data_IF_767755788389
#
_entry.id   IF_767755788389
#
_cell.length_a   1.000
_cell.length_b   1.000
_cell.length_c   1.000
_cell.angle_alpha   90.00
_cell.angle_beta   90.00
_cell.angle_gamma   90.00
#
_symmetry.space_group_name_H-M   'P 1'
#
loop_
_entity.id
_entity.type
_entity.pdbx_description
1 polymer ?
#
# COMPACT_ATOMS: atom_id res chain seq x y z
N UNK A 1 -20.76 -13.14 12.72
CA UNK A 1 -19.56 -12.34 12.13
C UNK A 1 -18.51 -12.97 11.50
N UNK A 2 -18.09 -12.51 10.80
CA UNK A 2 -17.13 -13.01 10.04
C UNK A 2 -15.80 -12.10 10.50
N UNK A 3 -14.99 -13.31 10.77
CA UNK A 3 -13.13 -12.89 11.67
C UNK A 3 -12.95 -11.30 11.16
N UNK A 4 -12.70 -10.72 11.24
CA UNK A 4 -11.53 -9.64 10.49
C UNK A 4 -10.07 -9.84 11.12
N UNK A 5 -9.40 -10.87 10.25
CA UNK A 5 -8.00 -10.62 10.71
C UNK A 5 -7.34 -9.54 11.06
N UNK A 6 -8.03 -8.33 9.73
CA UNK A 6 -6.86 -7.20 9.46
C UNK A 6 -7.86 -6.24 8.47
N UNK A 7 -7.56 -4.98 9.24
CA UNK A 7 -8.63 -3.79 8.45
C UNK A 7 -7.71 -2.56 8.00
N UNK A 8 -7.37 -1.87 7.16
CA UNK A 8 -7.18 -1.02 6.41
C UNK A 8 -7.98 0.71 6.24
N UNK A 9 -7.61 1.49 6.54
CA UNK A 9 -8.58 2.65 6.07
C UNK A 9 -7.71 3.46 5.84
N UNK A 10 -7.73 3.96 4.43
CA UNK A 10 -6.52 5.22 3.77
C UNK A 10 -7.65 6.41 3.67
N UNK A 11 -7.09 7.50 4.18
CA UNK A 11 -7.85 9.03 4.25
C UNK A 11 -7.32 9.76 3.79
N UNK A 12 -5.84 10.00 2.83
CA UNK A 12 -5.53 10.73 2.16
C UNK A 12 -4.54 9.57 0.95
N UNK A 13 -4.52 10.03 -0.40
CA UNK A 13 -3.80 9.00 -1.39
C UNK A 13 -3.55 10.07 -2.41
N UNK A 14 -1.94 10.16 -2.68
CA UNK A 14 -1.69 10.59 -3.84
C UNK A 14 -2.28 9.64 -5.15
N UNK A 15 -2.50 10.33 -5.83
CA UNK A 15 -3.25 9.28 -7.31
C UNK A 15 -1.90 8.74 -8.18
N UNK A 16 -0.49 9.12 -7.98
CA UNK A 16 0.19 8.29 -8.33
C UNK A 16 0.78 7.02 -7.95
N UNK A 17 0.03 7.04 -6.56
CA UNK A 17 0.15 5.81 -5.60
C UNK A 17 -1.09 5.06 -5.40
N UNK A 18 -1.95 5.05 -6.03
CA UNK A 18 -3.33 4.66 -6.01
C UNK A 18 -3.63 3.11 -6.54
N UNK A 19 -2.04 2.51 -8.05
CA UNK A 19 -2.19 1.63 -8.54
C UNK A 19 -1.27 0.50 -7.22
N UNK A 20 -0.35 1.05 -7.27
CA UNK A 20 0.61 0.37 -6.17
C UNK A 20 -0.27 -0.16 -5.58
N UNK A 21 -1.46 1.08 -4.24
CA UNK A 21 -1.97 0.59 -3.68
C UNK A 21 -2.65 -0.16 -3.18
N UNK A 22 -3.73 -0.30 -4.64
CA UNK A 22 -4.70 -1.06 -4.82
C UNK A 22 -4.28 -2.44 -5.00
N UNK A 23 -3.26 -2.66 -6.24
CA UNK A 23 -3.07 -4.25 -6.00
C UNK A 23 -2.38 -4.68 -4.72
N UNK A 24 -1.66 -4.02 -3.97
CA UNK A 24 -1.50 -4.75 -2.37
C UNK A 24 -2.56 -5.48 -1.40
N UNK A 25 -3.38 -4.43 -2.08
CA UNK A 25 -5.30 -4.77 -1.43
C UNK A 25 -5.42 -5.91 -1.83
N UNK A 26 -5.28 -6.28 -3.10
CA UNK A 26 -5.48 -7.46 -4.03
C UNK A 26 -4.78 -8.73 -3.85
N UNK A 27 -3.81 -8.57 -3.53
CA UNK A 27 -2.64 -9.42 -3.18
C UNK A 27 -2.81 -9.73 -1.50
N UNK A 28 -3.43 -9.11 -0.51
CA UNK A 28 -3.77 -9.05 0.40
C UNK A 28 -5.38 -9.60 0.79
N UNK A 29 -6.04 -9.63 -0.17
CA UNK A 29 -7.32 -9.89 -0.09
C UNK A 29 -8.10 -8.96 0.38
N UNK A 30 -7.63 -7.45 0.61
CA UNK A 30 -8.70 -6.17 1.72
C UNK A 30 -9.75 -6.13 0.45
N UNK A 31 -11.00 -6.46 1.37
CA UNK A 31 -12.25 -5.97 0.63
C UNK A 31 -13.02 -5.02 1.27
N UNK A 32 -13.19 -3.83 0.15
CA UNK A 32 -14.09 -2.53 0.40
C UNK A 32 -15.49 -2.94 1.09
N UNK A 33 -15.82 -2.51 2.56
CA UNK A 33 -16.77 -3.40 3.18
C UNK A 33 -17.97 -2.57 2.49
N UNK A 34 -17.56 -1.23 2.50
CA UNK A 34 -18.61 -0.34 1.78
C UNK A 34 -19.02 -0.48 0.30
N UNK A 35 -18.46 -1.47 -0.20
CA UNK A 35 -18.36 -1.76 -1.83
C UNK A 35 -19.28 -2.61 -2.18
N UNK A 36 -19.73 -2.72 -3.25
CA UNK A 36 -20.41 -3.96 -4.06
C UNK A 36 -19.54 -5.04 -4.73
N UNK A 37 -19.69 -6.49 -3.96
CA UNK A 37 -18.54 -7.45 -4.43
C UNK A 37 -18.33 -7.93 -5.79
N UNK A 38 -18.95 -7.07 -6.84
CA UNK A 38 -18.60 -8.06 -8.04
C UNK A 38 -17.89 -7.22 -8.81
N UNK A 39 -17.13 -6.24 -8.92
CA UNK A 39 -16.39 -5.46 -9.51
C UNK A 39 -14.75 -5.36 -9.33
N UNK A 40 -13.66 -5.43 -10.59
CA UNK A 40 -12.54 -5.13 -10.60
C UNK A 40 -12.10 -4.02 -9.74
N UNK A 41 -11.85 -3.84 -8.59
CA UNK A 41 -11.59 -2.63 -7.74
C UNK A 41 -10.56 -1.14 -9.02
N UNK A 42 -11.79 -0.49 -9.43
CA UNK A 42 -11.69 0.24 -10.08
C UNK A 42 -10.83 1.78 -9.87
N UNK A 43 -10.70 1.54 -8.12
CA UNK A 43 -9.80 2.70 -7.48
C UNK A 43 -9.80 2.77 -5.77
N UNK A 44 -9.51 3.30 -4.95
CA UNK A 44 -9.21 3.18 -3.38
C UNK A 44 -10.06 4.05 -3.37
N UNK A 45 -11.49 4.07 -2.43
CA UNK A 45 -12.10 5.08 -1.63
C UNK A 45 -12.05 5.44 -0.35
N UNK A 46 -11.52 6.43 -0.44
CA UNK A 46 -10.72 7.21 1.47
C UNK A 46 -12.14 7.35 1.90
N UNK A 47 -11.36 6.97 3.10
CA UNK A 47 -12.36 6.82 4.43
C UNK A 47 -13.13 5.31 4.24
N UNK A 48 -12.74 4.80 3.67
CA UNK A 48 -14.02 3.54 3.58
C UNK A 48 -12.96 2.51 4.10
N UNK A 49 -13.06 1.53 4.56
CA UNK A 49 -12.53 0.44 5.42
C UNK A 49 -12.28 -0.98 4.62
N UNK A 50 -10.87 -1.18 4.62
CA UNK A 50 -10.95 -2.69 3.68
C UNK A 50 -10.41 -3.98 4.33
N UNK A 51 -11.27 -4.96 4.99
CA UNK A 51 -10.74 -5.82 5.56
C UNK A 51 -10.65 -7.30 4.78
N UNK A 52 -9.59 -7.72 5.38
CA UNK A 52 -9.38 -9.20 5.13
C UNK A 52 -9.48 -10.45 5.87
N UNK A 53 -9.43 -11.53 5.74
CA UNK A 53 -9.47 -12.82 6.77
C UNK A 53 -8.22 -13.66 6.21
N UNK A 54 -7.37 -13.05 5.69
CA UNK A 54 -6.01 -13.77 4.73
C UNK A 54 -4.84 -13.31 5.34
N UNK A 55 -4.77 -12.17 6.38
CA UNK A 55 -3.75 -11.19 6.60
C UNK A 55 -2.99 -12.11 8.02
N UNK A 56 -4.02 -13.07 8.67
CA UNK A 56 -3.08 -13.77 9.83
C UNK A 56 -3.42 -13.28 10.96
N UNK A 57 -3.50 -13.76 11.97
CA UNK A 57 -2.50 -13.06 13.34
C UNK A 57 -1.62 -12.15 13.46
N UNK A 58 -1.29 -11.00 13.69
CA UNK A 58 0.37 -10.31 14.01
C UNK A 58 0.36 -9.79 12.13
N UNK A 59 -0.05 -9.70 11.31
CA UNK A 59 -0.02 -9.10 10.26
C UNK A 59 0.40 -7.33 10.09
N UNK A 60 -0.04 -6.54 11.27
CA UNK A 60 0.00 -5.31 12.05
C UNK A 60 1.20 -5.57 12.58
N UNK A 61 1.34 -6.59 14.15
CA UNK A 61 2.37 -6.95 15.02
C UNK A 61 3.24 -6.50 14.51
N UNK A 62 3.57 -7.54 13.41
CA UNK A 62 5.07 -7.50 12.44
C UNK A 62 5.71 -6.61 11.67
N UNK A 63 5.06 -5.90 11.31
CA UNK A 63 5.43 -4.56 10.74
C UNK A 63 5.10 -4.77 9.32
N UNK A 64 4.91 -6.29 8.54
CA UNK A 64 5.08 -6.70 7.84
C UNK A 64 3.86 -5.13 6.70
N UNK A 65 2.69 -5.51 7.06
CA UNK A 65 1.58 -4.48 5.89
C UNK A 65 1.66 -3.39 6.27
N UNK A 66 2.02 -2.67 7.71
CA UNK A 66 2.48 -1.45 8.04
C UNK A 66 3.88 -0.90 6.76
N UNK A 67 4.54 -1.80 7.06
CA UNK A 67 6.09 -1.22 6.16
C UNK A 67 5.60 -1.88 4.38
N UNK A 68 5.19 -2.73 3.99
CA UNK A 68 4.12 -2.63 2.24
C UNK A 68 3.51 -1.36 2.29
N UNK A 69 2.72 -0.98 3.18
CA UNK A 69 1.76 0.48 2.77
C UNK A 69 1.92 1.86 2.91
N UNK A 70 3.59 1.57 3.29
CA UNK A 70 4.84 2.76 3.17
C UNK A 70 5.05 2.68 2.50
N UNK A 71 5.83 1.32 1.56
CA UNK A 71 6.56 1.37 0.79
C UNK A 71 5.79 1.75 -0.64
N UNK A 72 4.38 1.21 -1.19
CA UNK A 72 4.00 1.23 -2.01
C UNK A 72 2.81 2.82 -1.98
N UNK A 73 2.98 2.99 -1.01
CA UNK A 73 2.18 4.45 -0.87
C UNK A 73 2.83 5.34 0.30
N UNK A 74 3.71 5.95 0.43
CA UNK A 74 4.70 6.52 1.44
C UNK A 74 4.15 7.97 1.27
N UNK A 75 3.15 8.74 0.12
CA UNK A 75 2.64 10.10 0.67
C UNK A 75 1.18 9.75 1.40
N UNK A 76 0.56 8.15 1.19
CA UNK A 76 -0.85 8.28 2.10
C UNK A 76 -0.84 8.61 3.51
N UNK A 77 -2.16 8.71 4.20
CA UNK A 77 -2.25 9.09 5.26
C UNK A 77 -2.85 7.60 5.36
N UNK A 78 -2.96 6.94 6.46
CA UNK A 78 -3.86 5.60 6.76
C UNK A 78 -4.02 5.04 7.99
N UNK A 79 -4.74 3.97 8.05
CA UNK A 79 -4.39 3.18 9.80
C UNK A 79 -5.38 1.91 9.40
N UNK A 80 -4.05 1.12 9.95
CA UNK A 80 -3.99 -0.39 9.52
C UNK A 80 -3.89 -0.93 11.06
N UNK A 81 -4.86 -1.84 11.04
CA UNK A 81 -5.44 -2.62 12.56
C UNK A 81 -5.83 -4.14 12.53
N UNK A 82 -5.26 -4.85 13.24
CA UNK A 82 -5.40 -6.33 13.32
C UNK A 82 -6.57 -6.45 14.86
N UNK A 83 -7.21 -7.42 14.67
CA UNK A 83 -8.54 -7.83 15.62
C UNK A 83 -7.59 -8.61 16.88
N UNK A 84 -7.83 -7.88 17.85
CA UNK A 84 -7.69 -9.09 19.27
C UNK A 84 -7.82 -10.43 18.89
N UNK A 85 -6.69 -11.23 19.59
CA UNK A 85 -7.07 -12.69 19.44
C UNK A 85 -7.04 -13.07 20.17
N UNK A 86 -7.96 -14.15 20.72
CA UNK A 86 -8.32 -14.61 22.03
C UNK A 86 -8.23 -13.51 23.52
N UNK A 87 -7.24 -13.81 24.35
CA UNK A 87 -6.68 -12.52 25.99
C UNK A 87 -5.83 -11.85 25.01
N UNK A 88 -5.36 -11.31 24.17
CA UNK A 88 -4.68 -10.48 23.83
C UNK A 88 -5.46 -9.32 22.62
N UNK A 89 -4.93 -7.82 22.91
CA UNK A 89 -5.03 -6.79 22.35
C UNK A 89 -5.01 -7.11 20.88
N UNK A 90 -5.72 -6.06 20.00
CA UNK A 90 -5.26 -5.83 18.55
C UNK A 90 -4.35 -4.73 18.68
N UNK A 91 -3.33 -4.67 17.20
CA UNK A 91 -2.73 -3.97 17.03
C UNK A 91 -3.10 -3.05 15.59
N UNK A 92 -2.65 -1.76 16.07
CA UNK A 92 -2.49 -0.58 15.13
C UNK A 92 -1.34 -0.50 15.05
N UNK A 93 -1.60 0.37 14.07
CA UNK A 93 -1.06 1.03 12.88
C UNK A 93 -1.48 2.47 12.53
N UNK A 94 -0.76 3.65 12.57
CA UNK A 94 -1.37 4.60 11.82
C UNK A 94 -0.13 5.38 11.34
N UNK A 95 -0.41 6.09 9.91
CA UNK A 95 0.94 6.60 9.35
C UNK A 95 0.48 7.64 8.85
N UNK A 96 1.05 9.14 8.87
CA UNK A 96 1.00 10.29 8.16
C UNK A 96 2.33 10.59 7.17
N UNK A 97 2.49 11.16 6.27
CA UNK A 97 3.98 11.07 5.59
C UNK A 97 4.66 12.55 6.65
N UNK A 98 4.67 13.27 7.28
CA UNK A 98 5.14 14.15 8.36
C UNK A 98 4.89 14.02 9.53
N UNK A 99 4.38 12.67 9.66
CA UNK A 99 4.39 12.28 11.51
C UNK A 99 4.99 11.23 11.51
N UNK A 100 5.36 9.95 10.29
CA UNK A 100 6.10 9.13 10.47
C UNK A 100 5.20 7.82 11.03
N UNK A 101 5.13 6.82 11.61
CA UNK A 101 4.37 5.97 11.67
C UNK A 101 4.61 5.79 13.45
N UNK A 102 3.08 5.51 13.70
CA UNK A 102 2.80 5.05 15.30
C UNK A 102 2.50 3.92 15.52
N UNK A 103 3.02 2.94 16.53
CA UNK A 103 1.90 1.91 16.85
C UNK A 103 1.64 1.52 17.88
N UNK A 104 0.89 0.62 18.52
CA UNK A 104 0.46 0.50 19.48
C UNK A 104 -0.65 -0.32 19.92
N UNK A 105 -1.51 -0.78 21.12
CA UNK A 105 -2.24 -1.41 21.10
C UNK A 105 -3.70 -1.34 20.61
N UNK A 106 -4.86 -1.85 20.35
CA UNK A 106 -6.39 -1.71 20.11
C UNK A 106 -7.05 -2.63 20.33
N UNK A 107 -8.33 -1.90 20.81
CA UNK A 107 -9.35 -2.97 20.94
C UNK A 107 -10.30 -3.64 19.37
N UNK A 108 -11.49 -4.33 19.68
CA UNK A 108 -11.63 -4.94 18.70
C UNK A 108 -12.35 -4.05 17.36
N UNK A 109 -12.47 -2.74 17.62
CA UNK A 109 -13.28 -1.70 16.77
C UNK A 109 -11.54 -1.23 16.07
N UNK A 110 -10.79 -1.58 16.13
CA UNK A 110 -9.29 -0.80 15.74
C UNK A 110 -9.10 0.53 16.68
N UNK A 111 -9.45 0.86 17.97
CA UNK A 111 -9.55 1.88 18.66
C UNK A 111 -8.19 1.73 19.62
N UNK A 112 -7.31 2.54 19.79
CA UNK A 112 -5.96 2.31 20.30
C UNK A 112 -6.37 2.86 21.95
N UNK A 113 -6.05 1.53 22.91
CA UNK A 113 -5.66 1.46 23.63
C UNK A 113 -4.61 1.63 24.24
N UNK A 114 -4.36 2.56 25.67
CA UNK A 114 -3.41 2.74 26.45
C UNK A 114 -3.68 2.49 28.05
N UNK A 115 -2.52 1.59 28.32
CA UNK A 115 -2.82 1.12 29.68
C UNK A 115 -2.00 2.41 30.09
N UNK A 116 -2.85 3.02 31.76
CA UNK A 116 -2.85 4.14 32.41
C UNK A 116 -1.37 3.94 33.00
N UNK A 117 -0.67 2.86 33.09
CA UNK A 117 0.62 2.79 33.45
C UNK A 117 1.63 3.14 32.47
N UNK A 118 1.40 3.08 31.34
CA UNK A 118 1.90 3.99 30.03
C UNK A 118 1.96 5.33 29.49
N UNK A 119 1.25 5.85 30.32
CA UNK A 119 0.96 7.29 30.51
C UNK A 119 2.07 8.02 30.73
N UNK A 120 2.76 9.01 30.57
CA UNK A 120 3.93 10.19 31.15
C UNK A 120 3.21 10.51 32.54
N UNK A 121 4.49 10.71 33.05
CA UNK A 121 3.63 11.44 34.75
C UNK A 121 3.36 12.79 33.96
N UNK A 122 2.71 13.67 35.28
CA UNK A 122 2.11 14.84 35.52
C UNK A 122 3.08 15.59 35.25
N UNK A 123 4.32 15.74 35.69
CA UNK A 123 5.68 16.44 35.87
C UNK A 123 6.41 16.60 34.26
N UNK A 124 6.20 15.44 33.54
CA UNK A 124 6.67 15.31 32.33
C UNK A 124 5.75 15.79 31.26
N UNK A 125 4.55 15.56 31.44
CA UNK A 125 3.57 16.35 30.52
C UNK A 125 3.52 17.77 30.68
N UNK A 126 3.82 18.08 32.08
CA UNK A 126 3.76 20.01 32.37
C UNK A 126 5.31 20.02 31.72
N UNK A 127 5.81 19.37 31.74
CA UNK A 127 7.59 19.79 31.09
C UNK A 127 7.37 19.86 29.46
N UNK A 128 6.72 18.89 28.87
CA UNK A 128 6.69 18.68 27.50
C UNK A 128 5.32 17.70 27.05
N UNK A 129 3.93 18.68 26.83
CA UNK A 129 2.87 17.95 26.43
C UNK A 129 2.83 17.21 25.12
N UNK A 130 3.70 17.19 24.47
CA UNK A 130 3.79 17.02 23.19
C UNK A 130 4.02 14.80 23.67
N UNK A 131 5.01 14.85 24.28
CA UNK A 131 4.99 13.31 25.03
C UNK A 131 3.93 12.19 25.20
N UNK A 132 2.47 13.28 25.23
CA UNK A 132 1.39 12.68 25.12
C UNK A 132 1.09 12.46 24.10
N UNK A 133 1.28 13.23 22.97
CA UNK A 133 0.93 12.78 21.73
C UNK A 133 1.67 11.85 21.15
N UNK A 134 2.95 11.13 21.54
CA UNK A 134 3.53 10.41 21.13
C UNK A 134 3.38 9.10 21.45
N UNK A 135 3.09 9.16 22.67
CA UNK A 135 2.62 7.77 23.82
C UNK A 135 1.45 7.32 22.81
N UNK A 136 0.61 8.25 22.71
CA UNK A 136 -0.90 7.64 22.70
C UNK A 136 -1.61 7.32 21.14
N UNK A 137 -0.53 8.03 20.18
CA UNK A 137 -1.08 8.09 18.76
C UNK A 137 -1.22 9.30 18.37
N UNK A 138 -2.01 10.40 19.26
CA UNK A 138 -3.37 11.17 19.20
C UNK A 138 -3.14 12.06 17.90
N UNK A 139 -1.29 12.26 17.80
CA UNK A 139 -1.67 13.78 16.41
C UNK A 139 -1.78 12.71 15.48
N UNK A 140 -1.44 11.73 14.89
CA UNK A 140 -2.05 10.59 13.85
C UNK A 140 -3.52 10.28 13.80
N UNK A 141 -4.10 9.91 15.06
CA UNK A 141 -5.62 9.70 15.10
C UNK A 141 -6.03 11.38 14.89
N UNK A 142 -5.86 12.42 15.32
CA UNK A 142 -6.45 13.96 15.05
C UNK A 142 -6.24 14.01 13.45
N UNK A 143 -4.91 13.60 13.12
CA UNK A 143 -4.74 13.63 11.84
C UNK A 143 -5.92 12.69 10.79
N UNK A 144 -6.22 11.88 11.26
CA UNK A 144 -6.36 10.63 10.43
C UNK A 144 -8.56 11.46 10.68
N UNK A 145 -8.53 11.27 11.63
CA UNK A 145 -9.88 11.71 11.76
C UNK A 145 -10.40 13.04 11.38
N UNK A 146 -9.42 14.39 11.09
CA UNK A 146 -9.80 15.19 10.45
C UNK A 146 -10.33 15.17 9.21
N UNK A 147 -8.92 14.48 8.15
CA UNK A 147 -9.07 13.71 6.76
C UNK A 147 -9.87 13.16 6.78
N UNK A 148 -10.65 12.39 7.50
CA UNK A 148 -11.71 11.33 7.01
C UNK A 148 -13.10 12.32 7.20
N UNK A 149 -12.94 13.00 8.05
CA UNK A 149 -14.24 14.34 7.94
C UNK A 149 -14.26 15.07 6.77
N UNK A 150 -13.42 15.35 6.36
CA UNK A 150 -12.80 16.21 5.15
C UNK A 150 -13.61 15.37 3.65
N UNK A 151 -13.28 14.85 3.56
CA UNK A 151 -13.85 13.20 2.78
C UNK A 151 -15.18 13.10 2.81
N UNK A 152 -15.70 12.87 3.91
CA UNK A 152 -17.07 12.80 4.29
C UNK A 152 -18.03 13.68 3.92
N UNK A 153 -17.80 15.01 4.15
CA UNK A 153 -18.18 16.42 3.91
C UNK A 153 -17.68 16.92 2.24
N UNK A 154 -16.82 16.23 1.42
CA UNK A 154 -16.54 16.61 0.34
C UNK A 154 -17.56 15.88 -0.47
N UNK A 155 -17.82 16.87 -1.88
CA UNK A 155 -18.84 15.86 -3.12
C UNK A 155 -18.67 15.06 -2.98
N UNK A 156 -19.11 13.72 -3.67
CA UNK A 156 -18.82 11.95 -3.75
C UNK A 156 -18.11 11.76 -3.98
N UNK A 157 -16.87 12.62 -5.68
CA UNK A 157 -16.08 11.84 -5.95
C UNK A 157 -14.83 12.56 -5.45
N UNK A 158 -14.75 13.18 -4.46
CA UNK A 158 -13.77 13.66 -3.78
C UNK A 158 -12.94 11.96 -2.36
N UNK A 159 -13.80 11.64 -2.84
CA UNK A 159 -13.38 10.01 -2.23
C UNK A 159 -13.22 8.64 -2.86
N UNK A 160 -12.70 9.49 -3.99
CA UNK A 160 -12.67 8.06 -4.58
C UNK A 160 -11.21 8.15 -5.48
N UNK A 161 -10.19 7.88 -5.53
CA UNK A 161 -9.14 7.65 -6.31
C UNK A 161 -9.03 6.43 -7.21
N UNK A 162 -9.26 6.87 -8.47
CA UNK A 162 -8.76 6.32 -9.87
C UNK A 162 -7.59 5.14 -9.98
N UNK A 163 -7.44 3.66 -9.86
CA UNK A 163 -6.54 3.16 -10.31
C UNK A 163 -6.33 3.43 -11.74
N UNK A 164 -4.94 2.76 -12.39
CA UNK A 164 -4.57 2.60 -13.93
C UNK A 164 -4.72 1.17 -13.62
N UNK A 165 -5.43 0.46 -14.80
CA UNK A 165 -4.82 -0.99 -14.79
C UNK A 165 -3.58 -1.39 -15.10
N UNK A 166 -2.98 -2.41 -13.96
CA UNK A 166 -1.83 -2.75 -14.53
C UNK A 166 -1.57 -3.50 -16.09
N UNK A 167 -0.66 -3.60 -16.44
CA UNK A 167 -0.13 -4.10 -17.53
C UNK A 167 1.30 -5.31 -17.27
N UNK A 168 0.93 -5.97 -18.46
CA UNK A 168 1.78 -6.89 -18.54
C UNK A 168 3.17 -6.63 -19.27
N UNK A 169 4.12 -6.79 -18.44
CA UNK A 169 5.58 -6.45 -19.20
C UNK A 169 6.57 -7.45 -19.23
N UNK A 170 7.00 -8.57 -20.29
CA UNK A 170 7.67 -9.06 -20.37
C UNK A 170 9.06 -8.74 -20.75
N UNK A 171 9.82 -9.79 -20.06
CA UNK A 171 11.62 -9.21 -20.33
C UNK A 171 12.53 -9.90 -21.05
N UNK A 172 12.91 -10.13 -22.50
CA UNK A 172 13.69 -10.54 -23.06
C UNK A 172 15.15 -10.62 -22.96
N UNK A 173 15.08 -10.91 -21.70
CA UNK A 173 16.86 -10.86 -21.24
C UNK A 173 17.55 -10.74 -21.94
N UNK A 174 18.45 -12.07 -22.70
CA UNK A 174 19.12 -11.83 -23.64
C UNK A 174 19.36 -10.63 -24.45
N UNK A 175 18.29 -10.18 -25.28
CA UNK A 175 18.26 -9.13 -26.04
C UNK A 175 18.27 -7.99 -25.69
N UNK A 176 17.81 -7.38 -24.22
CA UNK A 176 17.92 -6.55 -23.34
C UNK A 176 16.40 -5.33 -23.49
N UNK A 177 15.33 -6.28 -23.95
CA UNK A 177 14.19 -5.44 -24.47
C UNK A 177 13.02 -5.97 -23.19
N UNK A 178 12.14 -5.36 -22.96
CA UNK A 178 11.15 -5.16 -21.99
C UNK A 178 10.09 -4.90 -22.99
N UNK A 179 8.61 -5.49 -23.23
CA UNK A 179 7.78 -5.41 -23.94
C UNK A 179 6.50 -5.45 -23.33
N UNK A 180 6.13 -4.39 -23.23
CA UNK A 180 4.90 -3.82 -22.88
C UNK A 180 3.75 -3.78 -23.49
N UNK A 181 2.48 -5.08 -23.17
CA UNK A 181 1.32 -4.05 -24.42
C UNK A 181 0.23 -4.21 -23.74
N UNK A 182 0.69 -2.55 -23.73
CA UNK A 182 -0.82 -1.49 -23.51
C UNK A 182 -1.88 -1.46 -24.26
N UNK A 183 -2.55 -1.91 -23.67
CA UNK A 183 -4.50 -1.80 -25.01
C UNK A 183 -4.71 -0.50 -25.44
N UNK A 184 -3.79 0.59 -24.51
CA UNK A 184 -4.09 2.36 -25.38
C UNK A 184 -3.66 2.27 -26.40
N UNK A 185 -2.14 2.02 -26.28
CA UNK A 185 -0.92 2.68 -26.58
C UNK A 185 -0.26 1.33 -27.73
N UNK A 186 -1.27 0.42 -27.69
CA UNK A 186 0.03 -0.52 -28.33
C UNK A 186 1.43 -1.07 -27.70
N UNK A 187 2.20 -2.29 -28.32
CA UNK A 187 2.67 -3.07 -27.69
C UNK A 187 4.05 -1.87 -28.21
N UNK A 188 4.82 -1.11 -26.68
CA UNK A 188 6.32 -0.50 -26.76
C UNK A 188 7.26 -1.13 -26.27
N UNK A 189 8.28 -0.60 -26.57
CA UNK A 189 9.56 -1.70 -26.47
C UNK A 189 10.53 -0.74 -25.32
N UNK A 190 10.88 -1.06 -24.18
CA UNK A 190 12.09 -0.47 -23.31
C UNK A 190 13.35 -1.36 -23.53
N UNK A 191 14.47 -0.53 -23.62
CA UNK A 191 15.58 -0.73 -23.96
C UNK A 191 15.82 -1.08 -22.39
N UNK A 192 16.86 -2.36 -21.81
CA UNK A 192 16.84 -2.73 -20.46
C UNK A 192 18.35 -3.25 -20.51
N UNK A 193 19.22 -3.25 -19.77
CA UNK A 193 20.76 -4.47 -19.88
C UNK A 193 20.56 -5.69 -20.49
N UNK A 194 21.09 -6.41 -21.23
CA UNK A 194 21.25 -7.57 -21.62
C UNK A 194 21.57 -8.68 -20.06
N UNK A 195 20.85 -9.41 -20.07
CA UNK A 195 21.49 -10.51 -19.34
C UNK A 195 21.43 -11.96 -19.71
N UNK A 196 21.38 -12.88 -18.94
CA UNK A 196 21.28 -14.53 -19.04
C UNK A 196 19.93 -14.55 -19.45
N UNK A 197 20.51 -15.83 -20.47
CA UNK A 197 18.91 -16.33 -20.91
C UNK A 197 18.35 -16.97 -19.69
N UNK A 198 18.80 -17.86 -19.23
CA UNK A 198 19.13 -18.36 -17.85
C UNK A 198 19.01 -18.28 -16.55
N UNK A 199 18.22 -18.67 -15.47
CA UNK A 199 18.68 -18.65 -14.01
C UNK A 199 18.03 -17.38 -13.74
N UNK A 200 18.43 -17.25 -12.10
CA UNK A 200 16.71 -16.00 -11.07
C UNK A 200 17.37 -14.92 -11.76
N UNK A 201 16.87 -14.04 -11.44
CA UNK A 201 16.91 -12.17 -11.60
C UNK A 201 18.31 -11.92 -10.32
N UNK A 202 19.45 -11.61 -10.42
CA UNK A 202 19.75 -10.65 -9.26
C UNK A 202 19.22 -9.48 -9.22
N UNK A 203 19.61 -9.24 -7.55
CA UNK A 203 19.28 -7.93 -7.19
C UNK A 203 19.45 -6.62 -8.32
N UNK A 204 20.41 -6.09 -8.68
CA UNK A 204 21.23 -5.53 -9.52
C UNK A 204 20.74 -5.59 -10.80
N UNK A 205 20.20 -6.67 -11.35
CA UNK A 205 19.62 -6.86 -12.64
C UNK A 205 17.86 -6.33 -12.44
N UNK A 206 17.33 -6.88 -11.71
CA UNK A 206 16.01 -6.26 -11.21
C UNK A 206 16.54 -4.47 -10.92
N UNK A 207 17.14 -3.79 -10.08
CA UNK A 207 17.06 -2.50 -10.40
C UNK A 207 17.33 -1.74 -11.36
N UNK A 208 18.28 -2.35 -12.37
CA UNK A 208 18.35 -1.65 -13.71
C UNK A 208 17.24 -1.98 -14.42
N UNK A 209 16.51 -2.98 -14.65
CA UNK A 209 15.58 -3.09 -15.57
C UNK A 209 14.32 -2.41 -14.87
N UNK A 210 13.86 -1.76 -13.75
CA UNK A 210 13.12 -1.26 -12.93
C UNK A 210 13.57 0.43 -13.38
N UNK A 211 14.79 0.67 -13.54
CA UNK A 211 15.66 1.89 -13.73
C UNK A 211 15.24 2.53 -14.83
N UNK A 212 14.96 1.32 -16.38
CA UNK A 212 14.19 1.54 -17.42
C UNK A 212 13.17 1.92 -17.31
N UNK A 213 12.18 0.69 -17.21
CA UNK A 213 10.88 1.26 -17.30
C UNK A 213 10.69 2.52 -16.70
N UNK A 214 11.34 3.36 -15.76
CA UNK A 214 11.13 4.38 -14.88
C UNK A 214 11.38 5.83 -16.09
N UNK A 215 12.72 5.59 -16.39
CA UNK A 215 13.09 6.51 -18.00
C UNK A 215 12.67 6.33 -18.82
N UNK A 216 11.69 5.34 -19.30
CA UNK A 216 10.16 5.28 -20.29
C UNK A 216 9.07 5.52 -19.76
N UNK A 217 8.85 6.01 -18.38
CA UNK A 217 7.95 6.65 -17.91
C UNK A 217 6.69 5.57 -16.89
N UNK A 218 7.35 4.41 -17.05
CA UNK A 218 6.46 3.14 -16.13
C UNK A 218 7.35 3.19 -14.91
N UNK A 219 6.30 2.71 -14.17
CA UNK A 219 6.33 2.21 -12.80
C UNK A 219 6.05 0.40 -13.07
N UNK A 220 6.85 -0.20 -12.09
CA UNK A 220 7.02 -1.75 -11.60
C UNK A 220 5.91 -1.63 -10.56
N UNK A 221 5.20 -2.62 -10.60
CA UNK A 221 4.46 -3.52 -9.55
C UNK A 221 5.51 -3.89 -8.45
N UNK A 222 5.24 -3.44 -6.58
CA UNK A 222 6.48 -3.82 -5.87
C UNK A 222 5.83 -5.22 -5.52
N UNK A 223 4.89 -6.00 -5.82
CA UNK A 223 5.01 -7.55 -5.95
C UNK A 223 5.50 -8.54 -7.48
N UNK A 224 5.50 -7.57 -8.45
CA UNK A 224 5.96 -8.11 -9.72
C UNK A 224 7.74 -8.48 -9.81
N UNK A 225 8.45 -8.10 -9.15
CA UNK A 225 9.42 -8.38 -9.18
C UNK A 225 10.15 -9.83 -8.21
N UNK A 226 9.15 -10.41 -7.89
CA UNK A 226 9.38 -11.67 -6.84
C UNK A 226 8.32 -13.13 -7.29
N UNK A 227 7.71 -12.47 -9.12
CA UNK A 227 6.93 -14.12 -9.24
C UNK A 227 8.05 -14.89 -9.89
N UNK A 228 7.72 -16.59 -9.44
CA UNK A 228 8.24 -17.42 -10.27
C UNK A 228 8.43 -17.37 -11.65
N UNK A 229 9.24 -17.30 -12.61
CA UNK A 229 9.51 -17.05 -13.50
C UNK A 229 8.34 -18.46 -14.99
N UNK A 230 7.55 -17.95 -15.47
CA UNK A 230 6.76 -18.08 -16.60
C UNK A 230 7.32 -18.59 -17.96
N UNK A 231 7.25 -19.82 -18.09
CA UNK A 231 7.72 -20.74 -19.18
C UNK A 231 7.09 -21.43 -20.14
N UNK A 232 6.61 -21.01 -21.17
CA UNK A 232 6.67 -21.53 -22.54
C UNK A 232 7.62 -21.83 -23.10
N UNK A 233 7.77 -22.85 -23.46
CA UNK A 233 9.48 -23.40 -24.43
C UNK A 233 10.37 -22.91 -24.16
N UNK A 234 10.88 -23.32 -22.77
CA UNK A 234 12.37 -22.70 -22.12
C UNK A 234 12.98 -21.69 -22.14
N UNK A 235 12.55 -20.64 -22.58
CA UNK A 235 12.64 -19.20 -22.58
C UNK A 235 12.15 -18.18 -20.87
N UNK A 236 13.22 -18.45 -20.06
CA UNK A 236 12.81 -18.22 -18.71
C UNK A 236 12.09 -16.52 -19.14
N UNK A 237 10.83 -15.78 -18.91
CA UNK A 237 10.31 -14.80 -19.47
C UNK A 237 9.87 -14.30 -17.76
N UNK A 238 10.48 -13.09 -17.28
CA UNK A 238 9.76 -12.55 -16.30
C UNK A 238 9.19 -11.68 -16.22
N UNK A 239 7.45 -11.92 -15.99
CA UNK A 239 6.70 -10.89 -16.71
C UNK A 239 6.65 -9.86 -14.87
N UNK A 240 6.37 -9.07 -15.03
CA UNK A 240 6.81 -7.71 -14.33
C UNK A 240 5.32 -6.97 -14.56
N UNK A 241 4.38 -6.87 -13.85
CA UNK A 241 3.51 -6.00 -13.42
C UNK A 241 3.50 -4.35 -13.20
N UNK A 242 3.39 -3.60 -14.90
CA UNK A 242 4.08 -2.37 -14.85
C UNK A 242 2.81 -1.31 -15.01
N UNK A 243 2.78 -0.14 -14.50
CA UNK A 243 1.54 1.23 -14.82
C UNK A 243 2.09 2.17 -14.64
N UNK A 244 1.50 3.08 -15.76
CA UNK A 244 1.56 4.28 -16.01
C UNK A 244 1.14 5.11 -14.85
N UNK A 245 2.16 5.97 -13.90
CA UNK A 245 1.39 6.82 -12.92
C UNK A 245 0.52 7.95 -13.73
N UNK A 246 -0.99 8.18 -13.07
CA UNK A 246 -1.18 8.94 -13.77
C UNK A 246 -0.97 10.71 -13.35
N UNK A 247 -1.14 11.50 -14.38
CA UNK A 247 -0.35 12.52 -14.78
C UNK A 247 -0.31 13.19 -13.05
N UNK A 248 0.44 13.92 -12.44
CA UNK A 248 0.05 14.91 -11.26
C UNK A 248 -0.95 16.06 -12.11
N UNK A 249 -1.83 16.34 -11.36
CA UNK A 249 -2.54 17.34 -12.43
C UNK A 249 -1.51 18.70 -11.65
N UNK A 250 -1.02 19.83 -11.92
CA UNK A 250 -0.29 20.96 -11.51
C UNK A 250 -1.54 21.24 -10.33
N UNK A 251 -0.72 21.59 -8.91
CA UNK A 251 -0.94 21.93 -7.86
C UNK A 251 -1.68 23.42 -8.17
N UNK A 252 -2.75 23.91 -8.23
CA UNK A 252 -3.35 25.08 -8.78
C UNK A 252 -2.94 26.00 -7.76
#
# INVERSE_FOLDING_TARGET
MSAVEVAVSVVDLPSVEATPLAALFDDHELVCVDDDPDGQRAGIYLGATYTSTRGGVGAVASEHLPALLREVAPGATWLAWEEPYEEFLGTVALHAPDLGTWTGECDSSGAVYVPADSLPRLDTVLADPATVAAVTGLAWRDRITTLHRTVAAGPPTSGFVSTTRPICAEWNRPAGLIYIDDPAEGTQLVHAPPGPARGGISEQMARSATAALRQAGWQVMPAAVAGAPWAPDGHTVHVAQVYRPTPHAPAA
#
